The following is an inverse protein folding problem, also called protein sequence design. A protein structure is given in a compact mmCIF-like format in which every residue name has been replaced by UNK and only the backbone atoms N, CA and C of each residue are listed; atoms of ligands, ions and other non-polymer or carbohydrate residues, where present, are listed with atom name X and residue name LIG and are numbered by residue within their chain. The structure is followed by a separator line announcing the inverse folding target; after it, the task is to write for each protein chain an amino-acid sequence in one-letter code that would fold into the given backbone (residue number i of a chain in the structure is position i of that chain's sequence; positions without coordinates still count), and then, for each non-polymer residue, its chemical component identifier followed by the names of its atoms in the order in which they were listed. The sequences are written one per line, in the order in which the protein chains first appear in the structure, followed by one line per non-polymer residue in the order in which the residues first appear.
data_IF_397230912490
#
_entry.id   IF_397230912490
#
_cell.length_a   1.000
_cell.length_b   1.000
_cell.length_c   1.000
_cell.angle_alpha   90.00
_cell.angle_beta   90.00
_cell.angle_gamma   90.00
#
_symmetry.space_group_name_H-M   'P 1'
#
loop_
_entity.id
_entity.type
_entity.pdbx_description
1 polymer ?
#
# COMPACT_ATOMS: atom_id res chain seq x y z
N UNK A 1 -14.35 -5.61 -6.26
CA UNK A 1 -14.05 -5.18 -7.96
C UNK A 1 -12.68 -4.79 -7.67
N UNK A 2 -11.83 -6.02 -9.11
CA UNK A 2 -10.41 -5.93 -8.95
C UNK A 2 -10.31 -4.11 -10.52
N UNK A 3 -8.82 -3.65 -9.28
CA UNK A 3 -8.74 -2.32 -10.61
C UNK A 3 -7.22 -2.54 -10.19
N UNK A 4 -6.30 -1.80 -11.04
CA UNK A 4 -5.05 -1.54 -10.99
C UNK A 4 -5.18 -0.22 -10.13
N UNK A 5 -3.85 -0.47 -9.51
CA UNK A 5 -3.92 0.51 -8.12
C UNK A 5 -2.01 0.54 -7.51
N UNK A 6 -2.26 1.52 -6.81
CA UNK A 6 -0.65 1.90 -6.73
C UNK A 6 -0.96 1.76 -5.14
N UNK A 7 -0.16 0.50 -4.72
CA UNK A 7 0.17 0.58 -3.11
C UNK A 7 0.93 0.82 -2.34
N UNK A 8 1.16 1.21 -1.07
CA UNK A 8 1.97 0.92 -0.10
C UNK A 8 2.55 0.11 0.66
N UNK A 9 3.11 -1.24 0.59
CA UNK A 9 3.19 -2.04 1.65
C UNK A 9 4.18 -1.52 2.75
N UNK A 10 3.60 -2.30 4.05
CA UNK A 10 4.90 -2.36 4.95
C UNK A 10 5.24 -3.55 5.02
N UNK A 11 6.67 -4.00 5.26
CA UNK A 11 6.88 -5.03 5.81
C UNK A 11 7.42 -5.04 7.26
N UNK A 12 7.37 -6.17 7.88
CA UNK A 12 7.73 -6.21 9.11
C UNK A 12 8.58 -7.61 9.36
N UNK A 13 9.99 -7.88 9.46
CA UNK A 13 10.26 -9.46 9.41
C UNK A 13 10.35 -9.76 8.10
N UNK A 14 10.21 -9.23 6.90
CA UNK A 14 9.68 -9.86 5.89
C UNK A 14 8.52 -10.43 4.98
N UNK A 15 7.26 -10.26 6.23
CA UNK A 15 6.05 -10.04 5.84
C UNK A 15 5.31 -9.10 5.97
N UNK A 16 4.14 -8.63 4.59
CA UNK A 16 3.23 -7.59 4.97
C UNK A 16 2.46 -7.45 5.79
N UNK A 17 2.28 -6.28 6.23
CA UNK A 17 1.57 -6.08 7.92
C UNK A 17 0.54 -5.24 6.87
N UNK A 18 1.05 -4.18 6.08
CA UNK A 18 -0.43 -3.67 5.88
C UNK A 18 -0.22 -3.06 4.23
N UNK A 19 -1.20 -2.51 3.70
CA UNK A 19 -1.61 -2.38 2.25
C UNK A 19 -2.19 -0.83 2.75
N UNK A 20 -1.54 0.31 2.29
CA UNK A 20 -2.21 1.25 1.77
C UNK A 20 -2.55 1.65 0.56
N UNK A 21 -4.28 1.96 0.01
CA UNK A 21 -4.57 2.30 -1.36
C UNK A 21 -3.64 4.15 -1.41
N UNK A 22 -3.11 4.09 -2.77
CA UNK A 22 -2.59 5.44 -3.01
C UNK A 22 -3.18 5.95 -4.00
N UNK A 23 -4.19 6.58 -3.73
CA UNK A 23 -5.06 7.48 -4.89
C UNK A 23 -4.33 8.11 -5.63
N UNK A 24 -3.36 8.71 -5.60
CA UNK A 24 -2.73 10.14 -6.44
C UNK A 24 -1.77 9.03 -7.10
N UNK A 25 -1.60 8.08 -6.83
CA UNK A 25 -0.46 7.34 -7.76
C UNK A 25 1.07 6.89 -7.09
N UNK A 26 2.09 6.47 -8.17
CA UNK A 26 3.23 6.34 -7.36
C UNK A 26 4.23 7.34 -6.69
N UNK A 27 4.01 9.06 -7.50
CA UNK A 27 4.52 9.64 -6.31
C UNK A 27 4.10 10.01 -5.01
N UNK A 28 2.74 9.87 -4.63
CA UNK A 28 2.43 10.25 -3.68
C UNK A 28 3.10 8.75 -2.84
N UNK A 29 2.98 7.12 -3.30
CA UNK A 29 3.21 6.12 -2.56
C UNK A 29 5.21 6.34 -1.95
N UNK A 30 5.86 6.72 -3.38
CA UNK A 30 7.28 7.48 -2.86
C UNK A 30 7.39 8.59 -1.80
N UNK A 31 6.69 9.40 -1.99
CA UNK A 31 6.27 10.32 -0.49
C UNK A 31 6.36 9.32 0.47
N UNK A 32 4.93 8.93 0.83
CA UNK A 32 4.86 8.48 1.61
C UNK A 32 5.59 6.91 2.47
N UNK A 33 6.71 6.44 1.39
CA UNK A 33 7.45 5.52 1.58
C UNK A 33 8.95 6.55 2.29
N UNK A 34 9.45 7.32 1.69
CA UNK A 34 10.48 8.16 2.27
C UNK A 34 9.95 8.90 3.50
N UNK A 35 8.83 8.93 4.22
CA UNK A 35 8.47 9.66 5.32
C UNK A 35 8.31 8.40 6.33
N UNK A 36 8.11 7.28 5.79
CA UNK A 36 8.03 6.40 6.93
C UNK A 36 9.39 5.76 7.19
N UNK A 37 9.90 5.44 6.13
CA UNK A 37 11.53 5.23 6.34
C UNK A 37 12.21 5.62 7.27
N UNK A 38 12.01 6.84 7.59
CA UNK A 38 12.56 7.57 8.78
C UNK A 38 12.23 7.64 9.87
N UNK A 39 10.94 7.42 9.95
CA UNK A 39 10.52 6.73 11.57
C UNK A 39 10.66 5.79 11.99
N UNK A 40 11.23 4.46 11.07
CA UNK A 40 10.99 3.47 11.44
C UNK A 40 12.54 2.83 11.29
N UNK A 41 12.57 1.46 12.29
CA UNK A 41 14.15 1.19 12.45
C UNK A 41 13.93 -0.17 11.57
N UNK A 42 15.47 -0.59 11.54
CA UNK A 42 15.86 -2.30 10.53
C UNK A 42 14.67 -2.84 10.35
N UNK A 43 13.69 -3.27 11.02
CA UNK A 43 12.94 -4.68 10.99
C UNK A 43 11.99 -3.84 10.10
N UNK A 44 11.19 -3.20 9.74
CA UNK A 44 10.41 -2.24 8.95
C UNK A 44 10.70 -2.24 7.64
N UNK A 45 10.18 -2.15 6.70
CA UNK A 45 10.74 -1.75 5.42
C UNK A 45 9.11 -1.37 4.58
N UNK A 46 9.42 -0.64 3.75
CA UNK A 46 8.22 -0.11 2.44
C UNK A 46 8.89 -0.18 1.02
N UNK A 47 7.56 -0.47 0.17
CA UNK A 47 7.71 -1.02 -1.23
C UNK A 47 6.49 0.22 -1.64
N UNK A 48 6.78 0.47 -2.67
CA UNK A 48 5.85 0.73 -3.74
C UNK A 48 5.22 0.02 -4.78
N UNK A 49 4.56 -0.39 -4.72
CA UNK A 49 3.49 -1.56 -5.81
C UNK A 49 2.57 -1.30 -6.53
N UNK A 50 2.72 -1.55 -8.03
CA UNK A 50 1.72 -1.27 -8.45
C UNK A 50 0.85 -2.51 -9.50
N UNK A 51 -0.05 -2.80 -8.98
CA UNK A 51 -0.73 -4.15 -9.69
C UNK A 51 -2.22 -3.78 -9.88
N UNK A 52 -2.73 -4.72 -9.81
CA UNK A 52 -4.18 -5.25 -9.47
C UNK A 52 -4.59 -5.35 -8.17
N UNK A 53 -5.49 -5.16 -7.74
CA UNK A 53 -6.28 -5.28 -6.13
C UNK A 53 -7.80 -5.35 -5.92
N UNK A 54 -8.01 -5.95 -4.94
CA UNK A 54 -9.56 -6.25 -4.89
C UNK A 54 -9.81 -5.18 -3.98
N UNK A 55 -10.52 -4.63 -4.18
CA UNK A 55 -11.28 -3.26 -3.36
C UNK A 55 -12.60 -3.51 -3.08
N UNK A 56 -12.65 -3.13 -1.31
CA UNK A 56 -13.50 -2.76 -0.69
C UNK A 56 -14.48 -1.63 -0.57
N UNK A 57 -15.45 -0.83 -0.93
CA UNK A 57 -15.96 0.29 -0.37
C UNK A 57 -16.55 0.33 1.46
N UNK A 58 -15.99 1.36 1.40
CA UNK A 58 -16.13 1.91 2.87
C UNK A 58 -17.46 2.70 3.47
N UNK A 59 -18.04 2.60 4.60
CA UNK A 59 -19.04 3.51 4.81
C UNK A 59 -18.97 4.93 4.18
N UNK A 60 -17.76 5.34 4.44
CA UNK A 60 -17.82 6.87 4.39
C UNK A 60 -17.14 7.17 2.93
N UNK A 61 -17.09 6.62 1.95
CA UNK A 61 -16.98 6.86 0.59
C UNK A 61 -15.63 6.50 0.01
N UNK A 62 -15.01 5.93 0.88
CA UNK A 62 -13.80 5.50 0.85
C UNK A 62 -13.43 4.30 0.29
N UNK A 63 -12.24 3.71 -0.60
CA UNK A 63 -12.01 2.48 -0.97
C UNK A 63 -10.65 2.09 -0.10
N UNK A 64 -10.67 0.32 0.40
CA UNK A 64 -9.67 0.41 1.11
C UNK A 64 -9.52 -1.40 0.02
N UNK A 65 -8.11 -2.05 0.36
CA UNK A 65 -7.56 -3.02 -0.21
C UNK A 65 -8.20 -4.20 0.65
N UNK A 66 -8.89 -5.10 -0.21
CA UNK A 66 -9.41 -6.42 0.64
C UNK A 66 -8.40 -7.45 0.22
N UNK A 67 -7.49 -7.08 -0.88
CA UNK A 67 -6.91 -8.16 -1.77
C UNK A 67 -5.82 -7.94 -2.71
N UNK A 68 -4.66 -8.00 -2.56
CA UNK A 68 -3.48 -7.72 -3.61
C UNK A 68 -3.73 -9.14 -4.37
N UNK A 69 -3.52 -8.67 -5.43
CA UNK A 69 -3.26 -9.93 -6.57
C UNK A 69 -1.94 -9.65 -7.05
N UNK A 70 -1.57 -11.23 -6.66
CA UNK A 70 0.02 -10.79 -6.67
C UNK A 70 0.79 -12.04 -7.79
N UNK A 71 0.84 -11.58 -9.10
CA UNK A 71 1.23 -12.74 -10.06
C UNK A 71 2.81 -12.97 -9.95
#
# INVERSE_FOLDING_TARGET
MIESVVALLMFVNGEIKEARLQVEGMAQCLRGKRHAEREYNESVSYKCYKGKAELEDNIDGSKSIKKLIIE
#
